data_IF_923601847004
#
_entry.id   IF_923601847004
#
_cell.length_a   1.000
_cell.length_b   1.000
_cell.length_c   1.000
_cell.angle_alpha   90.00
_cell.angle_beta   90.00
_cell.angle_gamma   90.00
#
_symmetry.space_group_name_H-M   'P 1'
#
loop_
_entity.id
_entity.type
_entity.pdbx_description
1 polymer ?
#
# COMPACT_ATOMS: atom_id res chain seq x y z
N UNK A 1 -2.82 7.24 -9.42
CA UNK A 1 -1.57 7.07 -8.43
C UNK A 1 -1.28 5.93 -9.55
N UNK A 2 0.50 6.43 -8.88
CA UNK A 2 1.45 5.13 -9.38
C UNK A 2 1.85 4.54 -7.77
N UNK A 3 1.62 2.97 -7.74
CA UNK A 3 2.45 2.51 -6.59
C UNK A 3 3.71 1.97 -6.59
N UNK A 4 4.83 2.17 -6.23
CA UNK A 4 5.91 1.17 -6.21
C UNK A 4 6.31 0.87 -4.61
N UNK A 5 7.28 -0.12 -4.66
CA UNK A 5 7.80 -0.60 -3.42
C UNK A 5 9.21 -0.12 -2.89
N UNK A 6 9.42 -0.16 -1.87
CA UNK A 6 11.06 0.86 -1.13
C UNK A 6 11.49 -0.41 -0.66
N UNK A 7 12.79 -0.79 -0.71
CA UNK A 7 13.28 -1.71 -0.27
C UNK A 7 14.32 -1.01 0.21
N UNK A 8 15.24 -1.53 1.35
CA UNK A 8 16.49 -1.26 1.79
C UNK A 8 17.30 -2.45 1.19
N UNK A 9 18.53 -2.17 0.84
CA UNK A 9 19.40 -3.43 0.51
C UNK A 9 20.39 -4.27 1.54
N UNK A 10 20.61 -5.48 1.70
CA UNK A 10 21.99 -5.20 2.42
C UNK A 10 23.20 -4.80 2.61
N UNK A 11 23.57 -3.57 1.88
CA UNK A 11 24.45 -2.57 1.27
C UNK A 11 23.69 -0.85 1.39
N UNK A 12 22.60 -0.91 2.74
CA UNK A 12 21.75 0.20 3.18
C UNK A 12 20.94 1.40 1.91
N UNK A 13 21.52 0.68 0.82
CA UNK A 13 20.60 1.89 -0.07
C UNK A 13 19.17 1.51 -0.12
N UNK A 14 18.91 2.55 -0.63
CA UNK A 14 16.97 2.07 -0.39
C UNK A 14 16.70 2.33 -2.26
N UNK A 15 16.28 0.94 -2.83
CA UNK A 15 16.19 1.22 -4.18
C UNK A 15 14.73 0.47 -4.10
N UNK A 16 14.31 0.86 -5.53
CA UNK A 16 12.78 0.67 -6.01
C UNK A 16 12.77 -1.11 -6.64
N UNK A 17 12.10 -1.66 -5.53
CA UNK A 17 12.19 -3.39 -5.30
C UNK A 17 10.78 -4.32 -4.42
N UNK A 18 10.22 -4.77 -5.08
CA UNK A 18 9.14 -5.32 -4.18
C UNK A 18 9.79 -6.69 -3.08
N UNK A 19 10.85 -7.33 -3.71
CA UNK A 19 11.56 -7.92 -2.43
C UNK A 19 12.91 -8.02 -2.56
N UNK A 20 13.92 -8.66 -1.54
CA UNK A 20 15.01 -9.21 -1.82
C UNK A 20 15.46 -9.99 -2.89
N UNK A 21 14.83 -10.72 -3.77
CA UNK A 21 14.92 -11.87 -4.71
C UNK A 21 15.32 -10.89 -6.08
N UNK A 22 14.21 -9.74 -6.13
CA UNK A 22 14.20 -8.75 -7.28
C UNK A 22 15.09 -7.63 -7.11
N UNK A 23 15.50 -7.76 -5.81
CA UNK A 23 16.94 -6.36 -5.81
C UNK A 23 18.30 -7.42 -6.22
N UNK A 24 18.50 -8.47 -6.31
CA UNK A 24 19.55 -9.79 -6.43
C UNK A 24 19.40 -9.58 -7.90
N UNK A 25 18.62 -10.02 -8.09
CA UNK A 25 18.27 -10.22 -9.92
C UNK A 25 18.15 -8.94 -10.97
N UNK A 26 17.90 -7.80 -10.53
CA UNK A 26 18.13 -6.66 -11.52
C UNK A 26 19.10 -5.09 -11.28
N UNK A 27 18.82 -4.54 -12.02
CA UNK A 27 19.64 -3.42 -11.71
C UNK A 27 18.32 -2.40 -11.40
N UNK A 28 18.49 -2.14 -9.75
CA UNK A 28 17.03 -1.33 -9.62
C UNK A 28 17.50 -0.22 -9.19
N UNK A 29 16.37 0.83 -9.76
CA UNK A 29 16.46 1.91 -9.55
C UNK A 29 16.72 2.86 -7.87
N UNK A 30 17.39 3.63 -7.80
CA UNK A 30 17.87 4.15 -6.21
C UNK A 30 16.57 4.89 -5.68
N UNK A 31 15.82 4.90 -4.85
CA UNK A 31 14.75 5.81 -4.29
C UNK A 31 14.70 7.09 -5.03
N UNK A 32 15.94 7.65 -5.03
CA UNK A 32 16.39 8.90 -5.19
C UNK A 32 16.45 9.07 -6.54
N UNK A 33 16.47 8.20 -7.74
CA UNK A 33 16.42 8.26 -8.98
C UNK A 33 14.73 7.90 -9.52
N UNK A 34 13.97 7.25 -8.69
CA UNK A 34 12.76 7.01 -8.49
C UNK A 34 11.93 8.50 -8.55
N UNK A 35 12.35 9.30 -7.13
CA UNK A 35 11.68 10.34 -6.77
C UNK A 35 11.56 11.71 -7.88
N UNK A 36 13.05 11.53 -8.75
CA UNK A 36 13.36 12.75 -9.13
C UNK A 36 12.82 12.60 -10.81
N UNK A 37 12.66 11.01 -11.07
CA UNK A 37 11.51 11.21 -12.31
C UNK A 37 10.15 11.11 -11.70
N UNK A 38 9.52 10.84 -10.82
CA UNK A 38 8.25 11.13 -10.28
C UNK A 38 8.22 12.65 -10.08
N UNK A 39 9.16 13.65 -9.67
CA UNK A 39 9.56 14.88 -9.41
C UNK A 39 9.23 15.72 -11.28
N UNK A 40 9.32 15.27 -11.92
CA UNK A 40 8.86 15.70 -13.57
C UNK A 40 7.42 16.16 -14.04
N UNK A 41 7.67 17.16 -14.22
CA UNK A 41 6.03 17.58 -15.22
C UNK A 41 5.37 16.32 -15.87
N UNK A 42 5.43 15.68 -16.33
CA UNK A 42 5.11 14.84 -16.61
C UNK A 42 4.48 14.14 -15.53
N UNK A 43 4.60 13.57 -14.56
CA UNK A 43 4.17 13.08 -13.55
C UNK A 43 3.20 14.32 -12.05
N UNK A 44 2.96 15.33 -12.70
CA UNK A 44 2.82 16.51 -11.64
C UNK A 44 1.63 16.24 -11.00
N UNK A 45 0.18 15.52 -11.93
CA UNK A 45 -0.97 15.29 -11.66
C UNK A 45 -1.17 14.01 -11.06
N UNK A 46 -0.28 13.14 -10.91
CA UNK A 46 -0.21 12.32 -10.76
C UNK A 46 -0.39 11.63 -8.67
N UNK A 47 -0.72 11.01 -8.42
CA UNK A 47 -0.61 11.03 -6.52
C UNK A 47 0.38 9.35 -6.76
N UNK A 48 1.12 9.30 -5.72
CA UNK A 48 2.39 8.06 -5.33
C UNK A 48 1.78 7.88 -4.64
N UNK A 49 1.86 6.12 -4.38
CA UNK A 49 1.88 5.13 -3.13
C UNK A 49 2.74 4.56 -3.10
N UNK A 50 3.71 4.81 -2.31
CA UNK A 50 5.22 4.63 -1.38
C UNK A 50 5.08 3.45 -0.85
N UNK A 51 5.01 2.20 -1.26
CA UNK A 51 5.10 0.73 -0.30
C UNK A 51 6.47 0.31 0.81
N UNK A 52 6.59 0.71 2.05
CA UNK A 52 7.48 0.53 2.62
C UNK A 52 7.58 -1.20 3.03
N UNK A 53 8.48 -1.56 2.76
CA UNK A 53 8.62 -3.64 2.63
C UNK A 53 9.14 -3.53 4.03
N UNK A 54 10.32 -2.92 4.29
CA UNK A 54 10.87 -2.98 5.60
C UNK A 54 10.63 -1.90 6.88
N UNK A 55 10.24 -1.72 8.01
CA UNK A 55 10.57 -0.68 8.96
C UNK A 55 12.26 -0.08 9.05
N UNK A 56 12.76 1.10 9.28
CA UNK A 56 13.66 1.40 10.07
C UNK A 56 14.06 2.67 8.64
N UNK A 57 13.86 3.14 7.93
CA UNK A 57 14.17 4.13 7.04
C UNK A 57 12.99 5.27 6.33
N UNK A 58 11.75 5.05 7.69
CA UNK A 58 10.69 6.22 7.58
C UNK A 58 10.93 7.58 7.36
N UNK A 59 11.87 7.68 7.57
CA UNK A 59 13.09 9.28 7.84
C UNK A 59 13.73 9.71 6.13
N UNK A 60 14.18 8.44 5.85
CA UNK A 60 14.78 8.75 4.27
C UNK A 60 13.76 8.97 3.78
N UNK A 61 12.52 7.78 3.52
CA UNK A 61 11.73 8.31 2.49
C UNK A 61 10.92 9.78 2.55
N UNK A 62 10.32 10.15 4.01
CA UNK A 62 10.09 11.55 4.11
C UNK A 62 11.01 12.37 3.61
N UNK A 63 12.19 12.68 3.94
CA UNK A 63 12.95 13.31 3.54
C UNK A 63 13.47 13.74 2.03
N UNK A 64 13.09 12.35 1.01
CA UNK A 64 13.25 12.37 0.21
C UNK A 64 12.24 12.55 -0.49
N UNK A 65 10.80 12.66 0.12
CA UNK A 65 9.30 13.29 -1.01
C UNK A 65 9.89 14.60 -0.76
N UNK A 66 9.97 15.10 0.44
CA UNK A 66 10.10 16.79 1.23
C UNK A 66 10.93 17.64 0.07
N UNK A 67 11.97 16.42 -0.33
CA UNK A 67 13.38 17.49 -0.91
C UNK A 67 12.57 17.71 -2.43
N UNK A 68 11.81 17.02 -3.15
CA UNK A 68 10.87 17.09 -4.36
C UNK A 68 9.75 17.75 -4.40
N UNK A 69 9.53 17.92 -3.07
CA UNK A 69 7.75 18.61 -2.94
C UNK A 69 6.65 17.72 -3.20
N UNK A 70 6.87 16.55 -3.23
CA UNK A 70 6.17 15.48 -3.36
C UNK A 70 5.37 14.92 -2.20
N UNK A 71 5.34 15.47 -0.78
CA UNK A 71 4.47 15.12 0.27
C UNK A 71 2.75 15.18 0.09
N UNK A 72 2.76 17.01 -0.75
CA UNK A 72 0.82 16.22 -0.67
C UNK A 72 -0.15 15.61 -1.97
N UNK A 73 1.11 14.57 -2.79
CA UNK A 73 0.24 13.85 -3.45
C UNK A 73 1.26 12.37 -3.24
N UNK A 74 1.93 12.39 -2.32
CA UNK A 74 2.10 10.79 -1.61
C UNK A 74 1.23 10.36 -0.83
N UNK A 75 1.19 9.09 -0.64
CA UNK A 75 0.53 8.19 0.62
C UNK A 75 1.61 7.02 0.68
N UNK A 76 2.00 7.00 1.91
CA UNK A 76 3.31 5.81 2.26
C UNK A 76 2.39 4.63 2.69
N UNK A 77 2.66 3.79 2.42
CA UNK A 77 1.76 2.71 2.84
C UNK A 77 2.61 1.38 3.50
N UNK A 78 2.57 0.99 4.19
CA UNK A 78 3.39 -0.09 5.21
C UNK A 78 2.10 -1.49 5.61
N UNK A 79 2.98 -2.67 5.79
CA UNK A 79 2.66 -3.67 6.89
C UNK A 79 2.77 -3.44 8.31
N UNK A 80 3.80 -2.32 8.44
CA UNK A 80 4.41 -2.47 10.05
C UNK A 80 2.97 -0.94 10.75
N UNK A 81 3.01 -1.59 11.79
CA UNK A 81 2.05 -0.56 12.48
C UNK A 81 3.25 0.40 13.42
N UNK A 82 4.63 -0.13 13.50
CA UNK A 82 5.67 0.90 14.26
C UNK A 82 5.87 2.07 12.83
N UNK A 83 5.87 1.49 11.76
CA UNK A 83 6.44 2.47 10.83
C UNK A 83 4.97 3.81 10.34
N UNK A 84 4.06 2.82 10.55
CA UNK A 84 2.74 3.97 10.15
C UNK A 84 2.74 4.88 11.82
N UNK A 85 3.44 4.77 12.37
CA UNK A 85 3.38 5.59 13.99
C UNK A 85 4.45 6.59 13.53
N UNK A 86 6.11 5.90 13.38
CA UNK A 86 6.67 6.85 12.84
C UNK A 86 6.84 7.89 11.70
N UNK A 87 6.31 7.34 10.27
CA UNK A 87 5.46 8.44 10.30
C UNK A 87 4.60 9.32 9.98
N UNK A 88 4.03 9.02 11.37
CA UNK A 88 3.37 10.18 11.84
C UNK A 88 3.97 11.24 12.59
N UNK A 89 4.87 10.34 13.18
CA UNK A 89 5.89 11.47 13.99
C UNK A 89 6.34 12.42 13.37
N UNK A 90 7.14 12.24 12.07
CA UNK A 90 8.03 12.59 11.03
C UNK A 90 7.77 13.41 10.39
N UNK A 91 6.05 12.92 9.40
CA UNK A 91 5.32 14.32 8.75
C UNK A 91 3.99 13.72 8.89
N UNK A 92 3.33 15.14 9.88
CA UNK A 92 1.81 14.64 10.40
C UNK A 92 0.76 14.75 9.57
N UNK A 93 1.23 15.87 8.10
CA UNK A 93 0.49 15.82 6.87
C UNK A 93 0.94 14.93 5.87
N UNK A 94 1.54 14.10 5.92
CA UNK A 94 1.98 12.97 4.75
C UNK A 94 0.73 11.97 5.15
N UNK A 95 0.13 11.64 3.86
CA UNK A 95 -0.58 10.31 4.28
C UNK A 95 -0.20 8.99 4.28
N UNK A 96 -0.97 8.15 4.74
CA UNK A 96 -0.37 6.83 5.53
C UNK A 96 -1.39 5.94 5.27
N UNK A 97 -0.75 4.71 4.52
CA UNK A 97 -1.88 3.21 4.05
C UNK A 97 -1.06 2.18 5.07
N UNK A 98 -2.42 1.45 5.58
CA UNK A 98 -2.41 0.74 6.58
C UNK A 98 -2.10 -0.64 5.20
N UNK A 99 -1.40 -1.64 4.97
CA UNK A 99 -1.31 -2.13 3.69
C UNK A 99 -1.56 -4.07 4.65
N UNK A 100 -2.50 -4.70 4.12
CA UNK A 100 -3.03 -5.80 4.58
C UNK A 100 -3.44 -6.97 3.90
N UNK A 101 -3.00 -8.04 3.76
CA UNK A 101 -2.22 -8.97 5.11
C UNK A 101 -0.98 -8.73 5.27
N UNK A 102 -0.18 -8.71 5.75
CA UNK A 102 0.99 -8.74 5.90
C UNK A 102 1.63 -10.58 5.77
N UNK A 103 1.36 -10.85 4.42
CA UNK A 103 1.84 -12.02 3.30
C UNK A 103 2.74 -12.36 2.26
N UNK A 104 3.91 -12.81 2.90
CA UNK A 104 4.64 -13.20 1.83
C UNK A 104 4.53 -13.56 0.53
N UNK A 105 3.12 -14.80 0.54
CA UNK A 105 2.91 -15.87 0.00
C UNK A 105 0.96 -16.21 -0.13
N UNK A 106 0.59 -16.16 -1.33
CA UNK A 106 -0.70 -17.30 -1.14
C UNK A 106 -0.96 -17.98 -0.95
N UNK A 107 -1.25 -18.27 0.29
CA UNK A 107 -1.44 -20.14 0.76
C UNK A 107 -2.62 -20.70 0.12
N UNK A 108 -3.67 -19.80 -0.32
CA UNK A 108 -4.63 -20.09 -0.01
C UNK A 108 -4.92 -21.40 -1.76
N UNK A 109 -3.93 -21.50 -2.58
CA UNK A 109 -3.38 -22.52 -3.66
C UNK A 109 -2.62 -23.70 -3.19
N UNK A 110 -2.42 -23.83 -1.69
CA UNK A 110 -1.48 -25.21 -1.45
C UNK A 110 -1.89 -26.00 -0.74
N UNK A 111 -1.49 -26.77 0.11
CA UNK A 111 -1.95 -27.79 0.68
C UNK A 111 -2.49 -27.47 1.93
N UNK A 112 -2.27 -25.89 2.44
CA UNK A 112 -2.62 -25.31 3.74
C UNK A 112 -3.67 -24.71 3.38
N UNK A 113 -4.40 -25.04 1.82
CA UNK A 113 -5.91 -24.04 1.84
C UNK A 113 -6.78 -24.12 3.09
N UNK A 114 -7.05 -25.13 3.90
CA UNK A 114 -7.87 -24.95 4.87
C UNK A 114 -7.37 -24.19 5.97
N UNK A 115 -6.69 -24.20 6.41
CA UNK A 115 -6.01 -23.70 7.23
C UNK A 115 -5.78 -21.47 7.38
N UNK A 116 -5.76 -21.69 5.84
CA UNK A 116 -4.99 -20.26 4.93
C UNK A 116 -7.02 -19.50 5.28
N UNK A 117 -7.79 -20.60 4.41
CA UNK A 117 -9.22 -20.21 4.79
C UNK A 117 -9.63 -19.64 5.78
N UNK A 118 -9.90 -20.45 7.03
CA UNK A 118 -9.68 -20.14 8.35
C UNK A 118 -9.33 -18.97 9.11
N UNK A 119 -7.99 -18.71 8.43
CA UNK A 119 -7.14 -17.27 8.77
C UNK A 119 -7.95 -16.19 7.89
N UNK A 120 -8.53 -16.44 6.92
CA UNK A 120 -8.84 -15.12 5.77
C UNK A 120 -10.30 -15.27 6.31
N UNK A 121 -11.15 -16.08 6.60
CA UNK A 121 -12.88 -15.88 7.51
C UNK A 121 -12.42 -14.92 8.68
N UNK A 122 -11.24 -15.15 9.17
CA UNK A 122 -10.99 -14.45 10.72
C UNK A 122 -10.57 -13.14 10.61
N UNK A 123 -9.55 -12.83 9.50
CA UNK A 123 -9.26 -11.40 9.09
C UNK A 123 -10.45 -10.75 8.90
N UNK A 124 -11.49 -11.62 7.63
CA UNK A 124 -12.75 -10.86 7.30
C UNK A 124 -13.74 -10.32 8.18
N UNK A 125 -13.55 -11.35 9.12
CA UNK A 125 -14.43 -10.73 10.70
C UNK A 125 -13.88 -9.64 10.96
N UNK A 126 -12.89 -9.33 11.24
CA UNK A 126 -12.68 -8.18 12.39
C UNK A 126 -11.76 -7.25 11.72
N UNK A 127 -10.98 -8.10 10.53
CA UNK A 127 -10.28 -6.06 9.93
C UNK A 127 -11.41 -4.94 10.05
N UNK A 128 -12.31 -5.35 9.58
CA UNK A 128 -13.77 -3.79 9.22
C UNK A 128 -13.10 -3.05 10.79
N UNK A 129 -13.84 -3.45 11.92
CA UNK A 129 -13.42 -2.70 12.99
C UNK A 129 -12.28 -2.52 13.26
N UNK A 130 -11.04 -3.39 12.96
CA UNK A 130 -9.54 -2.68 13.42
C UNK A 130 -9.15 -1.74 12.73
N UNK A 131 -9.81 -1.56 11.13
CA UNK A 131 -9.54 -0.70 10.21
C UNK A 131 -10.06 0.55 10.84
N UNK A 132 -11.29 1.00 10.81
CA UNK A 132 -12.16 1.57 11.38
C UNK A 132 -11.41 2.29 13.08
N UNK A 133 -11.04 1.28 13.69
CA UNK A 133 -10.71 2.81 14.80
C UNK A 133 -9.11 3.17 14.35
N UNK A 134 -8.30 2.51 13.79
CA UNK A 134 -6.72 2.80 13.05
C UNK A 134 -7.05 4.42 12.74
N UNK A 135 -7.71 4.02 11.91
CA UNK A 135 -8.67 5.97 10.60
C UNK A 135 -8.87 6.38 11.79
N UNK A 136 -9.86 6.39 12.21
CA UNK A 136 -10.55 7.07 13.75
C UNK A 136 -9.86 8.14 14.61
N UNK A 137 -8.74 6.77 14.83
CA UNK A 137 -7.62 7.31 15.75
C UNK A 137 -6.21 8.29 15.02
N UNK A 138 -6.42 8.54 13.79
CA UNK A 138 -5.47 9.23 13.06
C UNK A 138 -3.95 8.61 12.79
N UNK A 139 -4.56 7.30 12.74
CA UNK A 139 -2.99 6.21 12.64
C UNK A 139 -2.66 5.82 11.48
N UNK A 140 -3.78 6.25 10.41
CA UNK A 140 -3.80 6.16 9.01
C UNK A 140 -4.78 6.57 7.96
N UNK A 141 -4.88 6.95 6.82
CA UNK A 141 -5.91 7.93 6.40
C UNK A 141 -6.40 6.73 5.18
N UNK A 142 -5.32 5.59 4.79
CA UNK A 142 -5.97 4.67 3.88
C UNK A 142 -5.76 3.36 4.02
N UNK A 143 -6.73 2.16 4.23
CA UNK A 143 -6.13 0.55 4.30
C UNK A 143 -6.25 0.58 2.63
N UNK A 144 -4.92 -0.41 2.37
CA UNK A 144 -4.64 -1.25 0.98
C UNK A 144 -4.22 -2.24 2.01
N UNK A 145 -5.41 -2.70 1.11
CA UNK A 145 -6.29 -4.35 1.02
C UNK A 145 -6.01 -5.11 0.29
N UNK A 146 -5.52 -6.45 0.58
CA UNK A 146 -5.36 -7.40 -0.59
C UNK A 146 -7.36 -8.31 -1.02
N UNK A 147 -7.40 -8.87 -2.06
CA UNK A 147 -8.43 -8.46 -3.03
C UNK A 147 -9.18 -9.63 -1.91
N UNK A 148 -8.80 -10.49 -1.28
CA UNK A 148 -9.43 -11.64 -0.69
C UNK A 148 -10.11 -11.11 0.77
N UNK A 149 -9.75 -9.83 1.45
CA UNK A 149 -10.36 -9.28 2.38
C UNK A 149 -11.24 -8.54 2.19
N UNK A 150 -11.65 -7.96 0.86
CA UNK A 150 -13.14 -7.26 0.75
C UNK A 150 -13.99 -7.78 0.66
N UNK A 151 -15.15 -6.63 1.23
CA UNK A 151 -16.32 -7.02 1.86
C UNK A 151 -17.03 -5.76 1.62
N UNK A 152 -18.47 -6.08 1.71
CA UNK A 152 -19.59 -4.44 1.59
C UNK A 152 -19.21 -4.02 3.54
N UNK A 153 -18.98 -4.26 4.31
CA UNK A 153 -18.72 -4.32 5.44
C UNK A 153 -17.05 -3.56 5.88
N UNK A 154 -16.84 -4.14 5.26
CA UNK A 154 -14.93 -3.27 5.19
C UNK A 154 -15.15 -2.30 4.49
N UNK A 155 -15.63 -1.71 3.46
CA UNK A 155 -16.21 -0.57 2.42
C UNK A 155 -16.76 0.22 3.78
N UNK A 156 -17.85 0.02 4.32
CA UNK A 156 -18.81 0.70 4.79
C UNK A 156 -17.76 1.32 6.61
N UNK A 157 -16.94 -0.10 6.78
CA UNK A 157 -16.37 0.32 7.86
C UNK A 157 -15.44 1.51 8.28
N UNK A 158 -14.32 1.50 6.67
CA UNK A 158 -13.28 2.37 6.62
C UNK A 158 -14.06 3.58 5.83
N UNK A 159 -14.57 3.64 5.39
CA UNK A 159 -15.20 5.00 4.73
C UNK A 159 -16.57 5.99 5.60
N UNK A 160 -17.13 4.80 6.57
CA UNK A 160 -17.45 5.33 7.76
C UNK A 160 -16.73 6.24 8.91
N UNK A 161 -15.37 5.55 8.82
CA UNK A 161 -14.13 6.38 9.42
C UNK A 161 -13.38 7.76 8.96
N UNK A 162 -13.78 8.18 7.93
CA UNK A 162 -13.43 9.00 6.68
C UNK A 162 -11.94 8.01 6.50
N UNK A 163 -11.72 6.94 6.42
CA UNK A 163 -10.21 6.83 5.71
C UNK A 163 -10.65 6.29 3.70
N UNK A 164 -9.84 6.21 3.51
CA UNK A 164 -9.83 5.38 1.62
C UNK A 164 -9.57 3.51 1.80
N UNK A 165 -10.24 3.05 1.06
CA UNK A 165 -10.18 2.08 0.67
C UNK A 165 -9.01 1.41 -0.53
N UNK A 166 -8.15 1.11 -0.71
CA UNK A 166 -7.22 0.69 -2.12
C UNK A 166 -6.82 -1.03 -1.91
N UNK A 167 -7.60 -1.68 -2.95
CA UNK A 167 -7.56 -3.03 -3.18
C UNK A 167 -6.48 -3.17 -4.13
N UNK A 168 -5.67 -4.41 -3.57
CA UNK A 168 -4.18 -4.64 -4.33
C UNK A 168 -4.64 -6.43 -4.62
N UNK A 169 -3.75 -7.13 -5.19
CA UNK A 169 -3.37 -6.57 -7.01
C UNK A 169 -4.44 -7.36 -7.73
N UNK A 170 -5.51 -6.57 -8.45
CA UNK A 170 -6.22 -7.41 -9.30
C UNK A 170 -6.19 -6.83 -10.92
N UNK A 171 -5.93 -7.97 -11.71
CA UNK A 171 -5.55 -8.18 -12.91
C UNK A 171 -6.44 -8.61 -13.62
N UNK A 172 -7.76 -8.58 -13.52
CA UNK A 172 -9.25 -8.60 -14.20
C UNK A 172 -9.68 -7.54 -14.51
N UNK A 173 -10.17 -7.19 -15.30
CA UNK A 173 -11.12 -6.02 -15.95
C UNK A 173 -12.55 -6.17 -14.83
N UNK A 174 -13.27 -7.47 -15.07
CA UNK A 174 -14.20 -8.10 -14.60
C UNK A 174 -14.05 -7.86 -12.64
N UNK A 175 -12.96 -8.02 -12.42
CA UNK A 175 -13.07 -7.66 -10.63
C UNK A 175 -13.11 -6.55 -10.69
N UNK A 176 -11.81 -6.08 -11.44
CA UNK A 176 -12.01 -4.17 -11.20
C UNK A 176 -13.60 -3.10 -10.84
N UNK A 177 -14.37 -3.70 -12.20
CA UNK A 177 -15.76 -3.45 -11.78
C UNK A 177 -16.64 -3.61 -11.34
N UNK A 178 -16.26 -4.91 -10.63
CA UNK A 178 -16.87 -5.38 -9.35
C UNK A 178 -16.54 -4.48 -8.37
N UNK A 179 -15.49 -4.45 -8.18
CA UNK A 179 -14.83 -3.57 -6.66
C UNK A 179 -15.48 -2.28 -6.59
N UNK A 180 -15.00 -1.44 -8.15
CA UNK A 180 -15.93 -0.23 -7.96
C UNK A 180 -17.28 0.16 -7.92
N UNK A 181 -17.88 -0.86 -8.07
CA UNK A 181 -19.33 -1.31 -8.12
C UNK A 181 -19.64 -1.35 -6.25
N UNK A 182 -18.76 -1.94 -5.74
CA UNK A 182 -19.19 -1.91 -4.36
C UNK A 182 -18.49 -1.00 -3.48
N UNK A 183 -17.72 0.22 -4.36
CA UNK A 183 -17.38 1.08 -3.81
C UNK A 183 -16.22 1.71 -3.26
N UNK A 184 -14.96 0.83 -3.58
CA UNK A 184 -13.84 0.77 -2.94
C UNK A 184 -13.59 2.53 -3.87
N UNK A 185 -12.10 2.98 -3.20
CA UNK A 185 -11.43 3.93 -3.32
C UNK A 185 -10.46 4.22 -4.46
N UNK A 186 -9.85 2.73 -4.61
CA UNK A 186 -9.19 2.78 -5.81
C UNK A 186 -8.95 0.68 -5.78
N UNK A 187 -8.62 0.80 -6.96
CA UNK A 187 -7.76 -0.40 -7.33
C UNK A 187 -6.27 -0.65 -7.80
N UNK A 188 -5.46 -1.15 -6.94
CA UNK A 188 -3.45 -1.45 -7.96
C UNK A 188 -3.67 -2.57 -8.59
N UNK A 189 -3.72 -2.43 -10.15
CA UNK A 189 -3.27 -3.25 -10.87
C UNK A 189 -1.85 -3.10 -11.37
N UNK A 190 -1.72 -4.54 -12.18
CA UNK A 190 -0.50 -4.50 -13.25
C UNK A 190 -0.45 -3.88 -14.05
N UNK A 191 -2.14 -3.48 -15.06
CA UNK A 191 -2.08 -3.44 -16.02
C UNK A 191 -3.23 -2.47 -16.13
N UNK A 192 -2.76 -1.20 -16.09
CA UNK A 192 -3.68 -0.05 -16.18
C UNK A 192 -4.60 -0.47 -17.55
N UNK A 193 -4.37 -0.98 -18.46
CA UNK A 193 -5.35 -0.75 -19.68
C UNK A 193 -6.61 -1.65 -19.51
N UNK A 194 -6.77 -2.16 -18.03
CA UNK A 194 -7.76 -2.88 -17.39
C UNK A 194 -8.38 -1.53 -16.73
N UNK A 195 -9.12 -0.60 -17.09
CA UNK A 195 -9.34 0.27 -16.72
C UNK A 195 -10.37 1.24 -17.68
N UNK A 196 -10.13 0.62 -19.12
CA UNK A 196 -11.19 1.22 -20.09
C UNK A 196 -12.21 0.51 -20.72
#
# INVERSE_FOLDING_TARGET
MIEFDVLRTRDHRLVLAHDWEDADERDCLALEEGLDHFAGEAYSEIELDVDLKLPGYEREVVEGLEARGLTDRALVSTTYPESLRRLGELAPELRRGWSVPRARRDYTRSALALPAYAILRWWRARLPGRAARLIAAGGAEALMAHRLLVSPRLVEAVQGAGGQLYVWTVDDAGKIAALEALGVDGVITNDPRLFD
#
